data_IF_114486579390
#
_entry.id   IF_114486579390
#
_cell.length_a   1.000
_cell.length_b   1.000
_cell.length_c   1.000
_cell.angle_alpha   90.00
_cell.angle_beta   90.00
_cell.angle_gamma   90.00
#
_symmetry.space_group_name_H-M   'P 1'
#
loop_
_entity.id
_entity.type
_entity.pdbx_description
1 polymer ?
#
# COMPACT_ATOMS: atom_id res chain seq x y z
N UNK A 1 -13.13 5.60 11.77
CA UNK A 1 -12.29 6.25 12.59
C UNK A 1 -11.84 7.45 12.10
N UNK A 2 -10.92 8.31 13.11
CA UNK A 2 -10.30 9.05 12.36
C UNK A 2 -8.82 9.20 11.98
N UNK A 3 -8.19 9.53 10.36
CA UNK A 3 -7.22 9.48 10.51
C UNK A 3 -5.95 9.57 11.08
N UNK A 4 -6.17 10.59 12.41
CA UNK A 4 -5.32 10.36 13.28
C UNK A 4 -4.73 9.20 13.93
N UNK A 5 -6.18 8.33 14.48
CA UNK A 5 -5.54 7.58 15.44
C UNK A 5 -4.95 6.56 15.01
N UNK A 6 -4.35 6.15 13.44
CA UNK A 6 -3.72 5.02 12.82
C UNK A 6 -2.11 5.72 12.70
N UNK A 7 -2.33 6.64 12.34
CA UNK A 7 -1.06 8.14 12.63
C UNK A 7 -0.50 7.29 13.84
N UNK A 8 -1.17 7.79 14.83
CA UNK A 8 -0.71 7.63 15.85
C UNK A 8 -0.49 6.28 16.55
N UNK A 9 -0.86 5.38 16.04
CA UNK A 9 -0.13 4.04 16.33
C UNK A 9 0.78 3.76 15.62
N UNK A 10 1.64 4.50 14.13
CA UNK A 10 2.63 4.93 13.59
C UNK A 10 4.13 4.95 14.44
N UNK A 11 2.81 5.99 14.76
CA UNK A 11 4.13 7.03 15.85
C UNK A 11 5.05 6.54 16.97
N UNK A 12 3.57 6.15 17.85
CA UNK A 12 3.84 5.21 19.09
C UNK A 12 4.90 3.99 18.50
N UNK A 13 4.33 3.10 17.42
CA UNK A 13 5.95 1.91 17.21
C UNK A 13 6.93 2.55 16.53
N UNK A 14 7.33 3.75 15.83
CA UNK A 14 7.89 4.73 16.09
C UNK A 14 9.09 4.64 17.30
N UNK A 15 8.22 5.45 18.63
CA UNK A 15 8.84 5.51 19.63
C UNK A 15 9.27 4.40 20.15
N UNK A 16 8.44 3.43 20.41
CA UNK A 16 8.66 1.94 20.98
C UNK A 16 10.18 1.38 20.37
N UNK A 17 10.00 1.40 19.03
CA UNK A 17 11.62 1.14 17.93
C UNK A 17 12.52 2.14 18.95
N UNK A 18 13.03 3.11 18.63
CA UNK A 18 13.86 3.81 18.74
C UNK A 18 14.29 4.10 20.53
N UNK A 19 13.27 3.49 21.30
CA UNK A 19 13.21 3.16 22.54
C UNK A 19 14.29 1.60 23.07
N UNK A 20 13.91 0.56 21.83
CA UNK A 20 15.11 -0.41 22.09
C UNK A 20 15.90 -0.61 20.79
N UNK A 21 16.53 0.64 20.53
CA UNK A 21 17.85 0.74 19.64
C UNK A 21 17.65 0.05 18.66
N UNK A 22 16.18 0.01 17.94
CA UNK A 22 16.19 -0.15 16.64
C UNK A 22 16.35 0.57 15.49
N UNK A 23 16.69 0.76 14.38
CA UNK A 23 16.65 1.37 13.32
C UNK A 23 15.47 1.08 12.71
N UNK A 24 14.50 1.72 13.26
CA UNK A 24 13.58 2.24 12.43
C UNK A 24 13.09 3.87 12.13
N UNK A 25 13.05 4.09 10.60
CA UNK A 25 13.12 5.68 10.43
C UNK A 25 11.70 6.25 11.23
N UNK A 26 10.96 7.25 10.85
CA UNK A 26 9.37 7.76 11.60
C UNK A 26 8.81 7.62 9.71
N UNK A 27 7.93 6.82 10.01
CA UNK A 27 6.80 7.06 8.40
C UNK A 27 4.98 7.44 8.81
N UNK A 28 4.56 6.91 8.01
CA UNK A 28 2.72 7.35 8.06
C UNK A 28 2.44 6.79 6.99
N UNK A 29 1.21 6.69 7.22
CA UNK A 29 0.01 6.06 6.05
C UNK A 29 0.14 6.13 4.80
N UNK A 30 0.42 6.86 4.53
CA UNK A 30 1.06 7.60 3.31
C UNK A 30 2.10 6.79 2.60
N UNK A 31 3.03 7.24 3.24
CA UNK A 31 4.32 6.35 2.98
C UNK A 31 4.47 4.86 2.57
N UNK A 32 3.24 3.94 3.14
CA UNK A 32 2.84 2.57 2.92
C UNK A 32 2.04 2.86 1.72
N UNK A 33 1.41 3.53 1.66
CA UNK A 33 0.58 3.40 0.65
C UNK A 33 1.74 3.88 -0.77
N UNK A 34 2.47 4.56 -0.99
CA UNK A 34 3.59 4.93 -1.74
C UNK A 34 4.42 3.42 -2.11
N UNK A 35 4.57 2.89 -0.71
CA UNK A 35 5.35 1.80 -0.94
C UNK A 35 4.92 1.21 -1.25
N UNK A 36 3.85 0.51 -1.35
CA UNK A 36 3.06 -0.94 -1.85
C UNK A 36 2.31 -0.42 -3.57
N UNK A 37 2.07 1.29 -3.61
CA UNK A 37 2.28 1.52 -5.28
C UNK A 37 3.53 1.34 -6.27
N UNK A 38 4.80 1.07 -5.51
CA UNK A 38 6.15 1.16 -6.26
C UNK A 38 6.35 -0.28 -6.35
N UNK A 39 5.94 -1.21 -5.35
CA UNK A 39 6.49 -2.19 -5.68
C UNK A 39 5.37 -2.61 -6.55
N UNK A 40 4.20 -2.66 -6.35
CA UNK A 40 3.49 -3.77 -7.43
C UNK A 40 3.78 -2.89 -9.02
N UNK A 41 4.02 -2.06 -9.05
CA UNK A 41 4.41 -1.38 -10.05
C UNK A 41 6.00 -2.39 -10.61
N UNK A 42 6.58 -2.50 -9.89
CA UNK A 42 8.20 -3.22 -9.87
C UNK A 42 7.83 -4.57 -10.14
N UNK A 43 6.70 -5.07 -9.86
CA UNK A 43 6.28 -6.28 -9.55
C UNK A 43 5.39 -6.65 -10.79
N UNK A 44 5.62 -5.43 -12.13
CA UNK A 44 5.00 -5.39 -13.30
C UNK A 44 3.16 -5.75 -13.33
N UNK A 45 2.58 -4.94 -12.30
CA UNK A 45 0.72 -5.03 -12.54
C UNK A 45 0.55 -4.12 -13.20
N UNK A 46 -0.41 -4.09 -13.65
CA UNK A 46 -1.09 -3.42 -14.48
C UNK A 46 -1.94 -2.09 -13.59
N UNK A 47 -1.46 -0.50 -13.86
CA UNK A 47 -1.62 0.75 -12.98
C UNK A 47 -3.14 0.82 -12.71
N UNK A 48 -3.94 0.49 -13.68
CA UNK A 48 -5.38 0.84 -13.54
C UNK A 48 -5.54 -0.19 -12.12
N UNK A 49 -5.37 -1.10 -11.90
CA UNK A 49 -5.38 -2.30 -10.84
C UNK A 49 -5.09 -1.50 -9.59
N UNK A 50 -3.78 -1.28 -9.46
CA UNK A 50 -2.89 -0.15 -8.60
C UNK A 50 -4.09 0.98 -7.99
N UNK A 51 -4.25 2.01 -9.04
CA UNK A 51 -4.79 2.93 -8.77
C UNK A 51 -6.14 2.63 -8.35
N UNK A 52 -7.05 1.89 -8.83
CA UNK A 52 -8.10 1.49 -8.18
C UNK A 52 -8.13 1.04 -6.72
N UNK A 53 -7.03 0.09 -6.96
CA UNK A 53 -6.76 -0.75 -5.46
C UNK A 53 -6.90 0.49 -3.81
N UNK A 54 -6.15 1.80 -4.95
CA UNK A 54 -5.84 3.10 -3.59
C UNK A 54 -6.86 3.99 -3.62
N UNK A 55 -8.12 3.52 -4.25
CA UNK A 55 -8.96 4.05 -4.40
C UNK A 55 -8.76 5.67 -5.20
N UNK A 56 -8.15 5.92 -5.67
CA UNK A 56 -7.51 7.24 -6.79
C UNK A 56 -8.43 7.41 -8.17
N UNK A 57 -9.35 8.09 -8.43
CA UNK A 57 -10.11 8.49 -9.15
C UNK A 57 -9.00 9.03 -10.39
N UNK A 58 -9.73 8.20 -11.57
CA UNK A 58 -9.31 8.22 -12.93
C UNK A 58 -9.86 9.60 -13.25
N UNK A 59 -8.78 10.49 -14.26
CA UNK A 59 -8.98 11.66 -14.33
C UNK A 59 -9.01 12.16 -15.81
N UNK A 60 -9.80 13.07 -16.99
CA UNK A 60 -9.80 13.10 -18.27
C UNK A 60 -11.01 12.00 -18.72
N UNK A 61 -10.15 12.12 -20.24
CA UNK A 61 -11.00 11.17 -21.35
C UNK A 61 -10.81 9.92 -20.47
N UNK A 62 -9.99 9.07 -20.04
CA UNK A 62 -9.98 7.78 -19.71
C UNK A 62 -10.89 7.47 -18.53
N UNK A 63 -11.14 8.67 -18.02
CA UNK A 63 -12.41 8.12 -16.64
C UNK A 63 -13.63 8.22 -17.48
N UNK A 64 -14.09 8.50 -18.75
CA UNK A 64 -14.80 8.43 -19.16
C UNK A 64 -15.65 7.00 -19.93
N UNK A 65 -14.02 6.57 -20.48
CA UNK A 65 -14.85 5.17 -21.39
C UNK A 65 -14.15 4.10 -20.07
N UNK A 66 -13.06 4.01 -19.19
CA UNK A 66 -12.68 3.43 -18.39
C UNK A 66 -13.83 2.86 -17.40
N UNK A 67 -15.05 2.41 -17.35
CA UNK A 67 -15.52 1.99 -16.50
C UNK A 67 -15.40 0.74 -15.67
N UNK A 68 -13.91 0.24 -16.38
CA UNK A 68 -13.85 -1.01 -15.46
C UNK A 68 -13.37 -0.96 -13.83
N UNK A 69 -13.42 -2.01 -13.36
CA UNK A 69 -13.98 -2.11 -11.91
C UNK A 69 -12.44 -3.25 -11.69
N UNK A 70 -12.25 -4.39 -12.48
CA UNK A 70 -10.95 -5.23 -12.52
C UNK A 70 -11.09 -5.93 -11.34
N UNK A 71 -12.27 -6.14 -10.41
CA UNK A 71 -12.49 -6.84 -9.28
C UNK A 71 -11.63 -8.29 -9.04
N UNK A 72 -11.79 -9.23 -10.02
CA UNK A 72 -10.80 -10.42 -10.18
C UNK A 72 -9.52 -10.40 -9.98
N UNK A 73 -8.96 -9.15 -10.57
CA UNK A 73 -7.91 -8.81 -11.33
C UNK A 73 -6.90 -8.31 -9.96
N UNK A 74 -7.81 -7.29 -9.47
CA UNK A 74 -7.11 -6.79 -8.30
C UNK A 74 -7.02 -7.52 -6.86
N UNK A 75 -8.44 -8.72 -6.55
CA UNK A 75 -8.27 -9.62 -5.57
C UNK A 75 -6.94 -10.46 -5.79
N UNK A 76 -6.70 -10.92 -6.94
CA UNK A 76 -5.29 -11.67 -7.41
C UNK A 76 -4.23 -10.64 -7.03
N UNK A 77 -4.02 -9.89 -7.49
CA UNK A 77 -2.97 -8.87 -7.37
C UNK A 77 -2.78 -8.54 -5.82
N UNK A 78 -4.16 -8.09 -4.83
CA UNK A 78 -3.86 -8.00 -3.37
C UNK A 78 -3.23 -9.50 -2.66
N UNK A 79 -4.29 -10.78 -3.27
CA UNK A 79 -3.35 -12.17 -2.44
C UNK A 79 -1.70 -11.86 -2.50
N UNK A 80 -1.25 -11.90 -3.81
CA UNK A 80 0.49 -11.82 -4.28
C UNK A 80 0.98 -10.49 -3.34
N UNK A 81 0.35 -9.82 -2.93
CA UNK A 81 0.87 -8.46 -2.56
C UNK A 81 0.84 -9.37 -1.13
N UNK A 82 -0.13 -9.77 -0.52
CA UNK A 82 -0.06 -10.05 0.80
C UNK A 82 1.14 -11.26 1.48
N UNK A 83 1.28 -12.14 0.21
CA UNK A 83 2.33 -13.35 -0.15
C UNK A 83 3.58 -12.91 -0.24
N UNK A 84 3.98 -11.96 -0.71
CA UNK A 84 5.06 -10.70 -1.05
C UNK A 84 5.48 -10.42 0.35
N UNK A 85 4.31 -9.58 1.50
CA UNK A 85 4.84 -9.17 2.92
C UNK A 85 5.21 -10.41 3.45
N UNK A 86 4.66 -11.32 3.31
CA UNK A 86 4.62 -12.31 4.14
C UNK A 86 6.37 -13.24 4.10
N UNK A 87 6.83 -13.02 2.74
CA UNK A 87 7.94 -13.81 2.51
C UNK A 87 9.31 -12.68 3.09
N UNK A 88 8.65 -11.45 3.40
CA UNK A 88 9.67 -10.17 3.83
C UNK A 88 9.78 -10.54 4.97
N UNK A 89 8.65 -10.82 5.94
CA UNK A 89 8.58 -11.00 7.46
C UNK A 89 9.15 -12.21 8.12
N UNK A 90 8.67 -13.64 7.09
CA UNK A 90 9.08 -14.64 7.59
C UNK A 90 10.27 -15.22 7.13
N UNK A 91 11.42 -14.33 6.73
CA UNK A 91 12.54 -14.20 6.13
C UNK A 91 12.97 -14.80 5.45
N UNK A 92 13.18 -15.09 4.02
CA UNK A 92 13.54 -15.18 3.16
C UNK A 92 15.52 -15.56 3.25
#
# INVERSE_FOLDING_TARGET
>A
MSAATLNQVLTQTYKAAQKDGKALAKFGLHDLRRTASTLLHEAGYNSDWIEKSLAHEQRGVRAVYNKAEYREQRAEMMLDWADMIDEWVGGG
#
